data_IF_683732597750
#
_entry.id   IF_683732597750
#
_cell.length_a   1.000
_cell.length_b   1.000
_cell.length_c   1.000
_cell.angle_alpha   90.00
_cell.angle_beta   90.00
_cell.angle_gamma   90.00
#
_symmetry.space_group_name_H-M   'P 1'
#
loop_
_entity.id
_entity.type
_entity.pdbx_description
1 polymer ?
#
# COMPACT_ATOMS: atom_id res chain seq x y z
N UNK A 1 -79.44 58.87 19.03
CA UNK A 1 -78.66 59.40 18.14
C UNK A 1 -77.30 58.93 18.68
N UNK A 2 -77.45 57.91 19.01
CA UNK A 2 -76.00 57.24 18.64
C UNK A 2 -75.40 55.91 17.92
N UNK A 3 -76.14 55.08 17.30
CA UNK A 3 -75.96 53.97 16.61
C UNK A 3 -75.23 54.08 15.71
N UNK A 4 -75.16 55.52 14.79
CA UNK A 4 -74.67 55.78 13.69
C UNK A 4 -73.30 55.68 13.54
N UNK A 5 -72.35 56.25 15.00
CA UNK A 5 -71.11 56.16 15.03
C UNK A 5 -70.27 54.90 15.16
N UNK A 6 -71.16 54.03 16.05
CA UNK A 6 -70.65 52.50 16.53
C UNK A 6 -70.38 51.71 15.11
N UNK A 7 -71.55 52.25 14.04
CA UNK A 7 -70.84 51.35 12.49
C UNK A 7 -69.60 51.69 11.94
N UNK A 8 -69.50 52.29 12.21
CA UNK A 8 -68.29 53.39 11.45
C UNK A 8 -67.30 52.94 11.83
N UNK A 9 -66.68 52.78 13.14
CA UNK A 9 -65.79 52.61 14.55
C UNK A 9 -65.50 51.39 13.63
N UNK A 10 -66.61 50.05 13.83
CA UNK A 10 -66.56 48.50 13.71
C UNK A 10 -66.39 49.03 11.98
N UNK A 11 -66.55 49.57 10.90
CA UNK A 11 -66.10 49.40 10.09
C UNK A 11 -64.36 49.67 9.15
N UNK A 12 -63.91 50.61 10.22
CA UNK A 12 -62.48 50.86 10.19
C UNK A 12 -61.86 50.04 10.89
N UNK A 13 -62.37 49.38 12.07
CA UNK A 13 -61.69 48.48 12.53
C UNK A 13 -61.41 47.22 11.96
N UNK A 14 -62.38 46.58 10.54
CA UNK A 14 -62.49 45.52 10.28
C UNK A 14 -61.73 46.00 9.23
N UNK A 15 -61.22 46.94 8.45
CA UNK A 15 -60.22 47.39 7.41
C UNK A 15 -58.95 47.38 7.94
N UNK A 16 -58.78 48.01 8.79
CA UNK A 16 -57.41 47.53 9.81
C UNK A 16 -56.61 46.52 9.67
N UNK A 17 -58.08 45.21 10.59
CA UNK A 17 -57.19 44.24 10.69
C UNK A 17 -57.16 43.01 9.59
N UNK A 18 -58.03 43.73 7.91
CA UNK A 18 -58.12 43.10 6.87
C UNK A 18 -56.50 43.65 6.45
N UNK A 19 -56.14 44.82 6.36
CA UNK A 19 -54.45 44.79 6.31
C UNK A 19 -53.74 44.09 6.85
N UNK A 20 -54.02 44.26 8.08
CA UNK A 20 -52.56 43.45 8.79
C UNK A 20 -52.52 42.12 8.60
N UNK A 21 -53.90 41.66 8.27
CA UNK A 21 -53.96 39.92 7.85
C UNK A 21 -53.28 40.31 6.32
N UNK A 22 -53.70 41.31 5.67
CA UNK A 22 -52.93 40.57 4.45
C UNK A 22 -51.33 40.94 4.12
N UNK A 23 -50.24 41.77 5.03
CA UNK A 23 -49.83 42.28 5.26
C UNK A 23 -48.79 40.86 5.68
N UNK A 24 -49.48 40.23 7.06
CA UNK A 24 -49.11 38.82 7.56
C UNK A 24 -48.68 37.92 6.17
N UNK A 25 -49.97 37.35 5.67
CA UNK A 25 -50.43 37.02 4.54
C UNK A 25 -49.31 37.06 3.59
N UNK A 26 -48.58 38.19 3.23
CA UNK A 26 -47.60 38.49 2.08
C UNK A 26 -46.77 37.77 2.55
N UNK A 27 -45.84 38.48 4.10
CA UNK A 27 -44.89 37.89 4.60
C UNK A 27 -44.62 36.31 4.74
N UNK A 28 -45.74 36.07 5.09
CA UNK A 28 -45.61 34.50 4.74
C UNK A 28 -45.76 33.73 3.76
N UNK A 29 -46.17 34.29 2.60
CA UNK A 29 -45.99 33.53 1.80
C UNK A 29 -44.61 34.19 0.91
N UNK A 30 -43.87 35.18 1.33
CA UNK A 30 -42.10 35.40 0.88
C UNK A 30 -41.57 34.57 1.13
N UNK A 31 -41.76 34.64 2.66
CA UNK A 31 -40.70 33.35 3.79
C UNK A 31 -41.10 32.19 3.13
N UNK A 32 -41.80 31.59 2.76
CA UNK A 32 -41.99 30.19 2.07
C UNK A 32 -41.39 30.05 0.62
N UNK A 33 -41.46 30.95 -0.30
CA UNK A 33 -40.97 30.82 -1.66
C UNK A 33 -39.14 31.27 -0.97
N UNK A 34 -39.11 32.15 -0.16
CA UNK A 34 -37.48 31.84 0.54
C UNK A 34 -36.51 31.00 0.93
N UNK A 35 -37.69 29.76 1.39
CA UNK A 35 -37.34 28.75 2.08
C UNK A 35 -37.54 27.54 0.97
N UNK A 36 -38.62 27.37 -0.20
CA UNK A 36 -38.57 26.82 -0.95
C UNK A 36 -37.18 26.77 -2.05
N UNK A 37 -36.70 28.18 -2.00
CA UNK A 37 -36.03 28.35 -3.56
C UNK A 37 -34.67 27.57 -1.99
N UNK A 38 -34.31 27.80 -1.37
CA UNK A 38 -33.26 27.65 -0.44
C UNK A 38 -33.14 25.86 -0.02
N UNK A 39 -34.21 25.36 -0.08
CA UNK A 39 -34.64 23.82 -0.07
C UNK A 39 -33.93 23.22 -1.27
N UNK A 40 -34.39 23.28 -2.80
CA UNK A 40 -34.40 23.36 -3.94
C UNK A 40 -33.01 23.00 -4.20
N UNK A 41 -32.51 24.42 -4.04
CA UNK A 41 -30.56 24.43 -3.74
C UNK A 41 -30.17 23.29 -3.12
N UNK A 42 -30.21 22.92 -2.06
CA UNK A 42 -29.39 21.91 -1.20
C UNK A 42 -29.85 20.75 -1.62
N UNK A 43 -31.08 20.85 -2.83
CA UNK A 43 -31.13 19.51 -2.73
C UNK A 43 -30.27 19.04 -3.93
N UNK A 44 -30.32 19.68 -4.69
CA UNK A 44 -29.19 19.92 -6.06
C UNK A 44 -27.76 19.16 -5.44
N UNK A 45 -27.82 19.98 -4.34
CA UNK A 45 -25.40 20.16 -3.85
C UNK A 45 -26.01 18.73 -3.45
N UNK A 46 -26.79 18.21 -2.23
CA UNK A 46 -26.80 17.44 -1.82
C UNK A 46 -26.70 15.98 -2.96
N UNK A 47 -27.34 16.03 -4.24
CA UNK A 47 -27.74 15.16 -5.19
C UNK A 47 -25.81 14.73 -6.06
N UNK A 48 -25.53 16.35 -6.26
CA UNK A 48 -24.05 16.22 -6.59
C UNK A 48 -22.81 15.42 -5.90
N UNK A 49 -23.03 16.01 -4.62
CA UNK A 49 -21.67 15.98 -3.88
C UNK A 49 -22.36 13.78 -3.30
N UNK A 50 -23.69 13.29 -3.46
CA UNK A 50 -23.78 12.10 -3.18
C UNK A 50 -23.61 11.51 -4.72
N UNK A 51 -23.54 11.91 -5.88
CA UNK A 51 -22.79 11.57 -7.10
C UNK A 51 -21.28 11.29 -7.14
N UNK A 52 -20.87 12.33 -6.60
CA UNK A 52 -19.09 12.53 -6.18
C UNK A 52 -18.79 11.33 -4.92
N UNK A 53 -19.98 10.99 -4.11
CA UNK A 53 -19.17 9.81 -3.11
C UNK A 53 -19.20 8.91 -3.55
N UNK A 54 -20.01 8.47 -4.62
CA UNK A 54 -20.40 7.30 -5.38
C UNK A 54 -19.12 6.89 -6.80
N UNK A 55 -19.13 7.99 -7.37
CA UNK A 55 -17.25 7.83 -7.83
C UNK A 55 -15.99 7.86 -7.10
N UNK A 56 -16.25 8.39 -5.75
CA UNK A 56 -14.86 7.94 -5.36
C UNK A 56 -14.81 6.59 -4.35
N UNK A 57 -16.11 6.24 -4.21
CA UNK A 57 -16.03 4.45 -3.42
C UNK A 57 -16.12 3.72 -4.98
N UNK A 58 -16.24 3.89 -5.91
CA UNK A 58 -15.40 2.96 -7.18
C UNK A 58 -14.71 3.17 -7.68
N UNK A 59 -13.97 4.61 -7.46
CA UNK A 59 -12.53 4.62 -7.83
C UNK A 59 -11.23 3.86 -6.40
N UNK A 60 -11.86 3.95 -5.32
CA UNK A 60 -11.06 3.40 -3.94
C UNK A 60 -10.96 2.14 -4.26
N UNK A 61 -12.36 1.37 -4.56
CA UNK A 61 -12.35 -0.28 -5.18
C UNK A 61 -11.17 -0.56 -6.03
N UNK A 62 -10.99 -0.24 -7.41
CA UNK A 62 -10.51 -0.13 -8.38
C UNK A 62 -9.03 -0.58 -8.20
N UNK A 63 -8.61 0.81 -7.34
CA UNK A 63 -7.49 1.24 -6.79
C UNK A 63 -7.16 -0.23 -5.68
N UNK A 64 -7.76 -0.16 -4.98
CA UNK A 64 -7.39 -1.57 -4.13
C UNK A 64 -7.59 -2.71 -4.67
N UNK A 65 -8.30 -3.00 -5.30
CA UNK A 65 -7.93 -4.39 -6.31
C UNK A 65 -6.83 -4.69 -7.12
N UNK A 66 -6.09 -3.33 -7.77
CA UNK A 66 -5.41 -3.07 -8.37
C UNK A 66 -4.03 -2.84 -6.84
N UNK A 67 -3.96 -2.53 -6.52
CA UNK A 67 -3.12 -3.10 -5.30
C UNK A 67 -3.10 -4.17 -4.81
N UNK A 68 -4.25 -4.95 -4.70
CA UNK A 68 -4.21 -6.69 -4.55
C UNK A 68 -3.03 -7.54 -5.23
N UNK A 69 -3.52 -7.05 -6.94
CA UNK A 69 -3.39 -7.89 -7.81
C UNK A 69 -1.48 -7.51 -7.71
N UNK A 70 -0.85 -6.32 -7.90
CA UNK A 70 0.37 -5.61 -7.85
C UNK A 70 1.21 -6.79 -6.52
N UNK A 71 0.23 -6.79 -5.67
CA UNK A 71 1.16 -7.41 -4.05
C UNK A 71 1.46 -9.22 -4.67
N UNK A 72 0.25 -9.89 -5.15
CA UNK A 72 0.12 -10.98 -4.98
C UNK A 72 1.49 -11.09 -6.54
N UNK A 73 1.48 -10.20 -7.41
CA UNK A 73 2.45 -10.18 -8.71
C UNK A 73 4.03 -10.01 -7.94
N UNK A 74 4.62 -9.36 -6.97
CA UNK A 74 5.50 -8.88 -6.53
C UNK A 74 6.13 -9.93 -5.60
N UNK A 75 5.01 -10.67 -4.81
CA UNK A 75 5.47 -12.11 -4.28
C UNK A 75 5.77 -12.73 -4.97
N UNK A 76 5.26 -13.29 -5.85
CA UNK A 76 5.36 -14.52 -6.78
C UNK A 76 6.72 -13.93 -7.65
N UNK A 77 7.27 -12.66 -8.16
CA UNK A 77 8.37 -12.28 -8.57
C UNK A 77 9.81 -12.46 -8.08
N UNK A 78 9.30 -12.06 -6.34
CA UNK A 78 10.02 -12.58 -5.47
C UNK A 78 10.59 -14.24 -5.00
N UNK A 79 9.29 -14.91 -4.84
CA UNK A 79 9.88 -15.82 -5.09
C UNK A 79 10.62 -16.56 -6.30
N UNK A 80 10.35 -16.16 -7.42
CA UNK A 80 10.96 -16.84 -8.80
C UNK A 80 12.79 -16.08 -8.92
N UNK A 81 12.59 -14.99 -8.49
CA UNK A 81 14.21 -14.72 -7.58
C UNK A 81 15.00 -15.29 -7.44
N UNK A 82 14.51 -15.34 -6.05
CA UNK A 82 14.91 -16.56 -5.14
C UNK A 82 15.43 -17.69 -5.40
N UNK A 83 14.19 -18.55 -5.89
CA UNK A 83 14.58 -20.02 -6.37
C UNK A 83 15.88 -19.81 -7.74
N UNK A 84 15.89 -18.78 -8.65
CA UNK A 84 16.78 -18.66 -9.31
C UNK A 84 17.93 -18.31 -8.94
N UNK A 85 18.18 -17.67 -8.17
CA UNK A 85 19.44 -16.95 -7.15
C UNK A 85 20.36 -18.41 -6.73
N UNK A 86 18.74 -18.98 -6.08
CA UNK A 86 19.88 -20.60 -5.04
C UNK A 86 20.75 -21.37 -5.97
N UNK A 87 19.75 -21.43 -7.68
CA UNK A 87 19.69 -22.65 -8.67
C UNK A 87 21.34 -21.80 -9.14
N UNK A 88 21.81 -20.61 -9.42
CA UNK A 88 22.71 -19.83 -9.67
C UNK A 88 24.26 -20.12 -8.52
N UNK A 89 23.50 -20.13 -7.37
CA UNK A 89 24.58 -20.53 -6.24
C UNK A 89 25.02 -21.75 -6.30
N UNK A 90 24.07 -22.48 -6.60
CA UNK A 90 24.37 -23.90 -6.44
C UNK A 90 25.41 -24.50 -8.23
N UNK A 91 24.64 -23.78 -9.08
CA UNK A 91 25.50 -24.03 -10.36
C UNK A 91 27.41 -23.66 -10.18
N UNK A 92 27.45 -22.21 -9.81
CA UNK A 92 28.73 -21.79 -9.21
C UNK A 92 29.15 -22.41 -8.40
N UNK A 93 28.44 -23.50 -7.29
CA UNK A 93 29.17 -24.08 -6.20
C UNK A 93 29.67 -25.80 -7.24
N UNK A 94 28.94 -25.72 -7.61
CA UNK A 94 28.82 -27.64 -8.38
C UNK A 94 30.56 -28.11 -8.35
N UNK A 95 31.32 -27.51 -8.85
CA UNK A 95 32.50 -27.98 -8.77
C UNK A 95 33.62 -27.28 -7.60
N UNK A 96 32.78 -26.24 -6.51
CA UNK A 96 33.74 -25.57 -5.45
C UNK A 96 33.86 -26.66 -4.47
N UNK A 97 34.96 -26.82 -3.53
CA UNK A 97 34.55 -27.93 -1.93
C UNK A 97 35.24 -26.90 -1.15
N UNK A 98 35.16 -27.14 -0.02
CA UNK A 98 35.48 -26.02 1.16
C UNK A 98 36.31 -27.38 2.06
N UNK A 99 37.55 -26.98 2.14
CA UNK A 99 38.14 -28.17 3.14
C UNK A 99 38.61 -27.45 4.57
N UNK A 100 38.24 -28.26 5.80
CA UNK A 100 38.09 -27.72 6.81
C UNK A 100 39.23 -28.05 7.89
N UNK A 101 40.25 -27.78 8.62
CA UNK A 101 40.55 -28.61 9.16
C UNK A 101 42.15 -28.39 9.17
N UNK A 102 42.38 -27.50 7.69
CA UNK A 102 43.82 -27.51 7.12
C UNK A 102 44.62 -26.82 8.29
N UNK A 103 46.17 -26.79 8.17
CA UNK A 103 46.38 -25.68 8.82
C UNK A 103 46.82 -24.19 8.34
N UNK A 104 46.44 -23.50 9.06
CA UNK A 104 46.62 -21.81 8.26
C UNK A 104 48.37 -21.83 7.89
N UNK A 105 47.98 -21.14 6.75
CA UNK A 105 49.46 -20.75 5.49
C UNK A 105 48.98 -19.74 5.02
N UNK A 106 49.89 -19.11 4.42
CA UNK A 106 49.63 -17.45 3.90
C UNK A 106 49.39 -17.16 2.45
N UNK A 107 49.98 -18.31 1.84
CA UNK A 107 49.89 -18.16 0.67
C UNK A 107 48.99 -18.95 -0.83
N UNK A 108 48.33 -18.63 -1.69
CA UNK A 108 47.44 -19.64 -2.46
C UNK A 108 48.13 -20.81 -2.59
N UNK A 109 49.26 -20.56 -3.16
CA UNK A 109 49.97 -21.64 -3.69
C UNK A 109 50.19 -22.95 -2.58
N UNK A 110 50.92 -22.53 -1.09
CA UNK A 110 50.77 -23.23 -0.37
C UNK A 110 49.10 -23.80 0.19
N UNK A 111 48.45 -23.16 -0.34
CA UNK A 111 46.80 -24.02 -0.34
C UNK A 111 46.60 -25.12 -1.00
N UNK A 112 46.96 -24.61 -2.60
CA UNK A 112 46.91 -25.61 -3.34
C UNK A 112 47.89 -27.27 -3.36
N UNK A 113 48.97 -26.66 -2.70
CA UNK A 113 50.08 -28.13 -2.38
C UNK A 113 49.22 -29.02 -0.81
N UNK A 114 48.82 -28.36 -0.11
CA UNK A 114 48.07 -28.83 1.06
C UNK A 114 46.72 -29.73 0.78
N UNK A 115 45.86 -29.14 -0.41
CA UNK A 115 44.93 -29.67 -1.16
C UNK A 115 45.22 -31.13 -1.56
N UNK A 116 46.53 -31.02 -2.54
CA UNK A 116 47.21 -32.23 -3.12
C UNK A 116 47.68 -33.33 -2.16
N UNK A 117 48.27 -32.68 -1.41
CA UNK A 117 48.76 -33.55 -0.67
C UNK A 117 47.66 -34.38 0.29
N UNK A 118 46.41 -33.70 1.13
CA UNK A 118 45.87 -34.12 1.54
C UNK A 118 45.21 -35.11 0.97
N UNK A 119 44.65 -34.72 -0.34
CA UNK A 119 43.51 -35.77 -1.20
C UNK A 119 44.39 -36.67 -1.78
N UNK A 120 45.59 -36.50 -1.95
CA UNK A 120 46.31 -38.04 -2.78
C UNK A 120 46.85 -38.85 -1.61
N UNK A 121 46.71 -38.43 -0.73
CA UNK A 121 47.27 -39.08 0.77
C UNK A 121 45.69 -40.18 1.10
N UNK A 122 44.14 -39.41 0.82
CA UNK A 122 43.74 -39.57 1.62
C UNK A 122 42.83 -40.64 0.61
N UNK A 123 42.74 -40.18 -0.88
CA UNK A 123 42.62 -41.03 -2.26
C UNK A 123 43.29 -41.38 -3.07
N UNK A 124 44.34 -42.55 -2.93
CA UNK A 124 45.63 -42.74 -3.52
C UNK A 124 45.06 -43.15 -5.10
N UNK A 125 43.80 -43.79 -5.56
CA UNK A 125 43.13 -43.84 -7.14
C UNK A 125 43.24 -43.03 -7.94
N UNK A 126 42.88 -41.87 -6.99
CA UNK A 126 42.03 -40.43 -7.85
C UNK A 126 43.07 -39.34 -7.84
N UNK A 127 44.15 -39.73 -8.17
CA UNK A 127 45.69 -38.75 -8.52
C UNK A 127 44.82 -37.57 -8.74
N UNK A 128 45.07 -36.33 -7.95
CA UNK A 128 44.65 -35.19 -8.20
C UNK A 128 45.83 -33.80 -8.66
N UNK A 129 46.15 -33.44 -9.68
CA UNK A 129 47.23 -32.59 -10.19
C UNK A 129 46.74 -31.06 -10.06
N UNK A 130 47.50 -30.15 -10.00
CA UNK A 130 48.16 -29.15 -10.19
C UNK A 130 46.89 -28.22 -11.14
N UNK A 131 47.08 -29.16 -12.07
CA UNK A 131 46.62 -28.23 -13.10
C UNK A 131 45.06 -28.32 -13.09
N UNK A 132 44.70 -29.46 -12.70
CA UNK A 132 42.90 -29.95 -11.96
C UNK A 132 42.79 -28.99 -11.23
N UNK A 133 42.97 -28.15 -10.58
CA UNK A 133 42.86 -26.74 -9.33
C UNK A 133 43.02 -25.52 -10.01
N UNK A 134 41.88 -24.97 -10.27
CA UNK A 134 42.13 -24.00 -11.11
C UNK A 134 42.20 -22.82 -9.70
N UNK A 135 41.60 -22.98 -8.87
CA UNK A 135 41.77 -21.64 -7.59
C UNK A 135 41.50 -22.36 -6.19
N UNK A 136 42.96 -22.18 -5.56
CA UNK A 136 42.86 -22.58 -4.15
C UNK A 136 42.98 -21.47 -3.33
N UNK A 137 42.44 -20.67 -2.33
CA UNK A 137 42.28 -19.87 -1.47
C UNK A 137 41.21 -19.71 0.02
N UNK A 138 41.91 -19.44 1.20
CA UNK A 138 41.14 -19.48 2.69
C UNK A 138 40.00 -18.24 2.53
N UNK A 139 39.19 -18.98 2.88
CA UNK A 139 38.03 -18.44 2.69
C UNK A 139 37.66 -17.89 4.46
N UNK A 140 37.32 -17.03 4.47
CA UNK A 140 37.15 -15.87 5.98
C UNK A 140 35.83 -16.78 6.89
N UNK A 141 37.12 -16.64 8.36
CA UNK A 141 36.32 -17.18 9.66
C UNK A 141 35.09 -17.11 9.25
N UNK A 142 34.53 -18.30 9.66
CA UNK A 142 32.83 -18.40 9.96
C UNK A 142 32.27 -17.51 10.95
N UNK A 143 31.88 -16.22 11.23
CA UNK A 143 31.47 -15.50 11.54
C UNK A 143 30.32 -15.78 12.30
N UNK A 144 30.01 -16.24 13.88
CA UNK A 144 28.86 -17.11 14.30
C UNK A 144 27.75 -15.75 14.51
N UNK A 145 28.38 -14.31 14.66
CA UNK A 145 27.56 -12.79 14.91
C UNK A 145 26.77 -13.29 13.58
N UNK A 146 26.82 -13.50 12.84
CA UNK A 146 26.88 -13.43 11.34
C UNK A 146 24.82 -14.08 10.65
N UNK A 147 25.09 -15.58 11.55
CA UNK A 147 23.87 -16.66 11.26
C UNK A 147 22.59 -16.39 12.08
N UNK A 148 22.81 -15.50 12.97
CA UNK A 148 21.32 -14.90 13.67
C UNK A 148 20.34 -14.57 13.56
N UNK A 149 20.39 -13.47 12.44
CA UNK A 149 19.66 -12.82 11.69
C UNK A 149 19.33 -13.57 10.52
N UNK A 150 19.42 -14.86 10.00
CA UNK A 150 18.73 -15.76 8.97
C UNK A 150 17.99 -16.52 9.66
N UNK A 151 17.19 -16.48 10.74
CA UNK A 151 16.32 -17.43 10.96
C UNK A 151 15.16 -17.04 10.92
#
# INVERSE_FOLDING_TARGET
>A
MLTKNDSGLKSMMRELVNKIKDELLMSVIHKIETLESSIFEKQQENDKLANEVKKLEEKLNNEKDEKQQLKMEMTKQQLTNEEKSNELEQYIRRNNTRLSGCVDKETAEESVNIVLKTLNAKMPTIKLVKEEIDIAHRVGKFDKKKSENYC
#
